data_IF_413140620678
#
_entry.id   IF_413140620678
#
_cell.length_a   1.000
_cell.length_b   1.000
_cell.length_c   1.000
_cell.angle_alpha   90.00
_cell.angle_beta   90.00
_cell.angle_gamma   90.00
#
_symmetry.space_group_name_H-M   'P 1'
#
loop_
_entity.id
_entity.type
_entity.pdbx_description
1 polymer ?
#
# COMPACT_ATOMS: atom_id res chain seq x y z
N UNK A 1 -34.60 -21.14 -0.35
CA UNK A 1 -34.27 -20.33 0.22
C UNK A 1 -34.76 -20.61 1.54
N UNK A 2 -33.70 -20.78 2.65
CA UNK A 2 -33.98 -20.60 4.20
C UNK A 2 -33.23 -19.65 4.44
N UNK A 3 -33.71 -18.60 5.14
CA UNK A 3 -33.22 -17.95 6.15
C UNK A 3 -32.92 -18.80 7.24
N UNK A 4 -31.60 -18.34 7.88
CA UNK A 4 -31.29 -18.14 9.53
C UNK A 4 -29.70 -18.64 9.79
N UNK A 5 -29.21 -18.16 10.96
CA UNK A 5 -28.21 -18.59 11.54
C UNK A 5 -26.62 -18.53 10.53
N UNK A 6 -25.84 -17.68 11.08
CA UNK A 6 -24.80 -17.12 11.08
C UNK A 6 -24.13 -15.95 11.29
N UNK A 7 -24.06 -15.40 12.50
CA UNK A 7 -24.22 -14.20 13.21
C UNK A 7 -22.88 -13.29 13.10
N UNK A 8 -22.13 -14.21 13.09
CA UNK A 8 -20.36 -13.36 12.87
C UNK A 8 -19.97 -13.39 11.70
N UNK A 9 -20.53 -13.47 10.46
CA UNK A 9 -19.87 -12.80 9.38
C UNK A 9 -19.55 -11.47 9.13
N UNK A 10 -20.50 -10.64 9.68
CA UNK A 10 -20.36 -9.15 9.63
C UNK A 10 -19.70 -8.72 10.55
N UNK A 11 -19.30 -9.85 11.96
CA UNK A 11 -18.55 -9.10 13.08
C UNK A 11 -16.37 -9.51 12.19
N UNK A 12 -16.51 -10.74 11.22
CA UNK A 12 -15.48 -11.07 10.67
C UNK A 12 -15.27 -9.87 9.94
N UNK A 13 -16.05 -9.57 9.15
CA UNK A 13 -15.54 -8.43 8.02
C UNK A 13 -14.97 -7.29 8.65
N UNK A 14 -15.47 -6.95 9.97
CA UNK A 14 -15.56 -5.40 10.71
C UNK A 14 -14.67 -5.47 11.76
N UNK A 15 -14.07 -6.40 11.77
CA UNK A 15 -12.50 -6.68 13.28
C UNK A 15 -11.60 -5.74 12.89
N UNK A 16 -11.28 -6.74 11.17
CA UNK A 16 -10.25 -6.09 11.01
C UNK A 16 -10.27 -4.44 10.33
N UNK A 17 -11.42 -4.08 10.16
CA UNK A 17 -11.76 -2.64 9.95
C UNK A 17 -11.19 -2.01 11.37
N UNK A 18 -12.19 -2.22 12.43
CA UNK A 18 -11.72 -1.41 13.41
C UNK A 18 -10.41 -1.16 14.23
N UNK A 19 -10.20 -2.90 13.94
CA UNK A 19 -8.49 -2.34 14.29
C UNK A 19 -7.74 -1.44 13.56
N UNK A 20 -7.80 -1.98 12.35
CA UNK A 20 -7.04 -0.40 10.86
C UNK A 20 -7.18 0.68 11.70
N UNK A 21 -8.72 1.13 11.95
CA UNK A 21 -9.00 2.18 12.38
C UNK A 21 -8.11 2.59 14.21
N UNK A 22 -8.67 1.84 14.30
CA UNK A 22 -7.49 2.09 15.79
C UNK A 22 -6.24 2.18 15.48
N UNK A 23 -5.53 0.96 14.45
CA UNK A 23 -3.81 1.51 14.35
C UNK A 23 -3.79 2.33 13.98
N UNK A 24 -5.15 3.35 12.84
CA UNK A 24 -3.92 4.65 12.43
C UNK A 24 -4.38 5.41 13.08
N UNK A 25 -4.96 5.70 14.28
CA UNK A 25 -4.91 6.98 15.21
C UNK A 25 -3.43 6.58 16.12
N UNK A 26 -2.77 5.65 16.31
CA UNK A 26 -1.47 5.50 16.63
C UNK A 26 -0.58 5.80 15.83
N UNK A 27 -0.67 5.41 14.04
CA UNK A 27 1.01 5.81 13.41
C UNK A 27 0.68 6.71 13.13
N UNK A 28 2.02 7.72 13.41
CA UNK A 28 2.44 8.81 13.22
C UNK A 28 2.15 9.33 11.56
N UNK A 29 1.71 10.52 11.25
CA UNK A 29 1.62 10.98 9.68
C UNK A 29 2.98 10.60 9.01
N UNK A 30 2.55 10.72 7.70
CA UNK A 30 3.96 10.66 6.86
C UNK A 30 4.91 11.93 6.57
N UNK A 31 5.78 11.39 7.37
CA UNK A 31 7.04 12.83 6.87
C UNK A 31 7.18 13.32 6.02
N UNK A 32 6.93 12.11 4.66
CA UNK A 32 7.33 12.95 3.49
C UNK A 32 5.69 13.66 3.19
N UNK A 33 4.78 12.85 3.30
CA UNK A 33 3.66 14.12 3.04
C UNK A 33 3.71 15.48 3.61
N UNK A 34 3.89 15.24 5.01
CA UNK A 34 4.26 16.90 5.85
C UNK A 34 5.11 17.45 5.37
N UNK A 35 6.57 17.42 4.86
CA UNK A 35 7.46 18.17 4.02
C UNK A 35 6.58 18.46 2.94
N UNK A 36 5.92 17.28 2.07
CA UNK A 36 5.59 18.29 0.60
C UNK A 36 4.04 19.20 0.87
N UNK A 37 2.97 19.62 2.03
CA UNK A 37 2.45 20.30 2.06
C UNK A 37 2.70 21.86 3.30
N UNK A 38 4.18 21.59 3.74
CA UNK A 38 4.80 22.56 4.21
C UNK A 38 4.65 23.00 5.70
N UNK A 39 4.31 21.69 6.01
CA UNK A 39 4.86 21.91 7.70
C UNK A 39 5.80 21.31 8.48
N UNK A 40 7.22 22.44 8.40
CA UNK A 40 8.10 21.97 8.63
C UNK A 40 8.46 21.57 10.55
N UNK A 41 7.35 22.27 11.15
CA UNK A 41 7.66 21.89 12.70
C UNK A 41 6.92 20.19 12.47
N UNK A 42 5.69 20.04 11.83
CA UNK A 42 5.16 18.96 12.42
C UNK A 42 6.20 17.76 11.38
N UNK A 43 6.92 18.10 10.09
CA UNK A 43 7.21 17.10 9.75
C UNK A 43 8.47 16.81 10.63
N UNK A 44 9.48 17.47 10.99
CA UNK A 44 10.91 17.26 12.22
C UNK A 44 10.23 16.32 13.45
N UNK A 45 9.22 16.87 13.99
CA UNK A 45 9.06 16.14 15.38
C UNK A 45 8.20 14.88 14.97
N UNK A 46 7.66 14.48 13.85
CA UNK A 46 7.16 12.86 13.15
C UNK A 46 8.40 12.39 12.89
N UNK A 47 9.77 12.83 12.34
CA UNK A 47 10.52 12.27 11.76
C UNK A 47 11.48 11.98 12.64
N UNK A 48 11.74 12.39 13.85
CA UNK A 48 12.13 12.25 15.02
C UNK A 48 11.75 11.14 15.91
N UNK A 49 10.01 10.98 16.19
CA UNK A 49 9.45 9.79 16.51
C UNK A 49 9.64 9.17 15.86
N UNK A 50 10.06 8.66 14.34
CA UNK A 50 9.73 7.58 13.51
C UNK A 50 11.03 7.26 13.73
N UNK A 51 12.25 7.94 13.73
CA UNK A 51 13.83 7.17 14.27
C UNK A 51 13.98 7.37 15.59
N UNK A 52 13.51 7.57 16.74
CA UNK A 52 13.45 7.27 17.72
C UNK A 52 14.49 9.11 18.58
N UNK A 53 13.96 9.53 19.46
CA UNK A 53 14.64 10.42 20.49
C UNK A 53 15.84 10.81 20.49
N UNK A 54 16.55 10.09 20.29
CA UNK A 54 18.18 10.13 20.15
C UNK A 54 18.76 9.75 18.31
N UNK A 55 17.98 9.32 17.70
CA UNK A 55 18.56 9.56 16.35
C UNK A 55 18.93 10.94 16.08
N UNK A 56 20.19 10.91 15.30
CA UNK A 56 20.24 12.29 14.31
C UNK A 56 19.55 12.16 12.90
N UNK A 57 18.72 12.85 12.72
CA UNK A 57 17.67 13.07 11.54
C UNK A 57 17.56 14.17 11.04
N UNK A 58 19.17 15.33 11.44
CA UNK A 58 19.35 16.13 10.15
C UNK A 58 19.70 15.83 8.73
N UNK A 59 20.39 15.22 8.37
CA UNK A 59 20.68 14.66 7.08
C UNK A 59 19.77 14.37 6.23
N UNK A 60 18.82 13.23 6.86
CA UNK A 60 17.40 12.47 6.19
C UNK A 60 16.24 13.78 5.79
N UNK A 61 16.21 14.56 7.11
CA UNK A 61 15.37 15.85 7.07
C UNK A 61 15.95 16.84 5.96
N UNK A 62 17.01 17.05 6.01
CA UNK A 62 17.98 17.83 4.33
C UNK A 62 17.47 16.96 3.37
N UNK A 63 17.72 15.58 2.99
CA UNK A 63 18.03 15.13 1.78
C UNK A 63 15.93 15.03 1.34
N UNK A 64 14.88 14.92 2.08
CA UNK A 64 13.69 14.79 2.09
C UNK A 64 13.27 15.92 1.42
N UNK A 65 13.61 17.40 2.45
CA UNK A 65 13.54 18.72 1.94
C UNK A 65 13.55 18.82 0.63
N UNK A 66 14.87 18.56 0.26
CA UNK A 66 15.46 18.57 -1.24
C UNK A 66 14.94 17.88 -2.42
N UNK A 67 14.54 16.66 -2.04
CA UNK A 67 13.39 15.78 -2.72
C UNK A 67 12.11 16.62 -3.22
N UNK A 68 11.79 17.09 -2.19
CA UNK A 68 10.52 17.67 -1.97
C UNK A 68 10.51 18.79 -2.92
N UNK A 69 11.31 19.11 -2.79
CA UNK A 69 11.38 21.02 -3.98
C UNK A 69 11.36 20.90 -4.75
N UNK A 70 12.66 19.47 -5.09
CA UNK A 70 12.75 19.18 -6.77
C UNK A 70 11.38 18.53 -7.29
N UNK A 71 10.62 18.08 -6.29
CA UNK A 71 9.60 17.55 -6.62
C UNK A 71 8.36 18.86 -7.05
N UNK A 72 8.00 19.78 -6.33
CA UNK A 72 7.50 20.94 -6.50
C UNK A 72 7.91 21.75 -7.73
N UNK A 73 8.88 21.75 -7.94
CA UNK A 73 9.03 21.91 -9.45
C UNK A 73 9.08 21.16 -10.69
N UNK A 74 8.92 20.38 -10.60
CA UNK A 74 8.43 18.93 -11.43
C UNK A 74 7.22 19.11 -11.87
N UNK A 75 6.85 19.64 -13.51
CA UNK A 75 5.13 19.50 -13.46
C UNK A 75 4.49 18.37 -13.32
N UNK A 76 3.46 18.81 -12.54
CA UNK A 76 2.11 17.70 -11.81
C UNK A 76 2.12 16.63 -13.05
N UNK A 77 2.88 15.49 -12.88
CA UNK A 77 2.62 14.22 -13.84
C UNK A 77 1.08 13.65 -13.82
N UNK A 78 0.61 13.40 -15.24
CA UNK A 78 -0.96 12.88 -15.65
C UNK A 78 -0.66 11.73 -15.35
N UNK A 79 -1.48 10.82 -15.06
CA UNK A 79 -1.62 9.75 -15.31
C UNK A 79 -0.84 9.31 -17.25
N UNK A 80 -1.39 10.31 -18.04
CA UNK A 80 -1.29 9.49 -19.28
C UNK A 80 0.62 10.03 -19.25
N UNK A 81 1.29 10.45 -18.46
CA UNK A 81 2.56 10.34 -18.43
C UNK A 81 3.19 9.70 -18.56
N UNK A 82 2.57 8.27 -17.67
CA UNK A 82 3.39 7.29 -17.50
C UNK A 82 3.22 6.23 -18.73
N UNK A 83 2.72 6.64 -20.03
CA UNK A 83 2.93 6.21 -21.25
C UNK A 83 4.21 6.74 -22.32
N UNK A 84 4.39 7.79 -21.62
CA UNK A 84 5.60 8.44 -22.54
C UNK A 84 6.67 7.36 -22.38
N UNK A 85 7.92 7.31 -23.31
CA UNK A 85 8.75 6.18 -23.85
C UNK A 85 9.42 5.96 -22.75
N UNK A 86 9.68 7.44 -21.70
CA UNK A 86 10.77 7.20 -20.79
C UNK A 86 10.26 5.93 -19.70
N UNK A 87 8.93 5.87 -19.64
CA UNK A 87 8.54 5.30 -18.46
C UNK A 87 7.31 4.09 -18.91
N UNK A 88 7.38 3.61 -20.18
CA UNK A 88 6.57 2.77 -20.49
C UNK A 88 6.77 1.26 -20.43
N UNK A 89 8.41 0.84 -20.53
CA UNK A 89 9.13 0.37 -20.33
C UNK A 89 8.81 -0.52 -18.55
N UNK A 90 9.06 0.76 -17.84
CA UNK A 90 8.71 0.22 -16.17
C UNK A 90 7.42 -0.26 -16.04
N UNK A 91 6.83 0.67 -16.65
CA UNK A 91 4.94 0.20 -17.07
C UNK A 91 4.42 -1.02 -17.59
N UNK A 92 5.11 -1.54 -18.36
CA UNK A 92 4.92 -2.45 -19.26
C UNK A 92 5.49 -3.87 -18.24
N UNK A 93 6.55 -3.82 -17.29
CA UNK A 93 7.16 -4.19 -16.49
C UNK A 93 6.18 -4.62 -15.28
N UNK A 94 5.41 -4.04 -14.62
CA UNK A 94 4.56 -3.97 -13.33
C UNK A 94 3.28 -4.37 -14.39
N UNK A 95 2.66 -3.96 -14.91
CA UNK A 95 1.53 -4.62 -15.84
C UNK A 95 1.61 -5.94 -16.01
N UNK A 96 2.76 -6.37 -17.15
CA UNK A 96 3.00 -7.68 -17.10
C UNK A 96 3.58 -9.01 -15.91
N UNK A 97 3.79 -8.10 -14.81
CA UNK A 97 3.90 -8.88 -13.91
C UNK A 97 2.71 -8.76 -13.13
N UNK A 98 1.61 -8.09 -13.00
CA UNK A 98 0.26 -7.88 -11.85
C UNK A 98 -0.33 -9.13 -13.06
N UNK A 99 0.07 -9.47 -14.75
CA UNK A 99 -1.17 -9.94 -15.60
C UNK A 99 -0.37 -11.89 -14.91
N UNK A 100 1.03 -11.72 -15.01
CA UNK A 100 1.56 -13.00 -15.06
C UNK A 100 1.07 -13.36 -13.52
N UNK A 101 0.97 -12.89 -12.55
CA UNK A 101 0.33 -13.31 -11.11
C UNK A 101 -0.78 -14.01 -11.33
N UNK A 102 -2.00 -12.97 -12.01
CA UNK A 102 -2.91 -13.60 -12.47
C UNK A 102 -3.03 -15.13 -13.20
N UNK A 103 -2.45 -15.13 -13.97
CA UNK A 103 -2.30 -16.33 -14.76
C UNK A 103 -1.50 -17.80 -14.13
N UNK A 104 -0.86 -17.31 -13.37
CA UNK A 104 -0.52 -18.31 -12.20
C UNK A 104 -1.68 -19.16 -10.85
N UNK A 105 -2.74 -18.68 -11.55
CA UNK A 105 -4.42 -19.80 -11.04
C UNK A 105 -4.53 -19.68 -9.91
N UNK A 106 -4.10 -18.02 -9.02
CA UNK A 106 -4.40 -18.06 -7.37
C UNK A 106 -5.72 -18.56 -7.18
N UNK A 107 -6.66 -17.72 -8.31
CA UNK A 107 -7.65 -17.77 -7.95
C UNK A 107 -8.36 -18.50 -8.12
N UNK A 108 -8.02 -19.44 -9.31
CA UNK A 108 -8.57 -21.04 -9.39
C UNK A 108 -8.16 -22.23 -8.50
N UNK A 109 -7.13 -21.74 -7.89
CA UNK A 109 -6.79 -22.79 -6.91
C UNK A 109 -7.46 -22.45 -5.74
N UNK A 110 -7.33 -21.56 -5.25
CA UNK A 110 -8.49 -20.96 -3.92
C UNK A 110 -9.74 -21.56 -4.01
N UNK A 111 -9.95 -21.60 -5.21
CA UNK A 111 -11.23 -21.73 -5.53
C UNK A 111 -11.77 -23.10 -5.86
N UNK A 112 -11.51 -23.80 -6.33
CA UNK A 112 -11.29 -25.78 -7.46
C UNK A 112 -10.18 -26.38 -6.32
N UNK A 113 -9.16 -25.73 -5.57
CA UNK A 113 -8.06 -26.51 -4.63
C UNK A 113 -9.66 -28.07 -4.05
N UNK A 114 -10.24 -27.30 -3.22
CA UNK A 114 -11.34 -28.95 -2.48
C UNK A 114 -11.99 -29.69 -3.56
N UNK A 115 -12.21 -29.21 -4.63
CA UNK A 115 -12.79 -30.26 -5.75
C UNK A 115 -12.31 -30.69 -6.27
N UNK A 116 -11.12 -30.06 -6.69
CA UNK A 116 -9.48 -30.90 -7.19
C UNK A 116 -9.45 -32.52 -6.44
N UNK A 117 -8.85 -31.79 -5.57
CA UNK A 117 -8.35 -33.04 -4.00
C UNK A 117 -9.56 -33.96 -4.17
N UNK A 118 -10.96 -33.79 -3.85
CA UNK A 118 -11.57 -34.58 -3.94
C UNK A 118 -11.83 -35.63 -5.02
N UNK A 119 -11.49 -35.15 -6.45
CA UNK A 119 -11.31 -35.73 -7.31
C UNK A 119 -10.66 -36.33 -7.79
N UNK A 120 -9.35 -36.34 -7.42
CA UNK A 120 -8.02 -36.58 -7.48
C UNK A 120 -8.30 -37.90 -6.46
N UNK A 121 -8.15 -37.63 -5.50
CA UNK A 121 -8.39 -38.85 -4.31
C UNK A 121 -9.50 -39.93 -4.25
N UNK A 122 -10.21 -40.23 -4.88
CA UNK A 122 -11.43 -41.18 -5.33
C UNK A 122 -11.04 -41.86 -6.49
N UNK A 123 -9.59 -42.37 -7.17
CA UNK A 123 -9.15 -43.41 -7.71
C UNK A 123 -8.11 -44.51 -6.72
#
# INVERSE_FOLDING_TARGET
MPLCTNFNFPVIGVAPCLLQLVGLLVTPESPRWLARFGYPGAFEAELQKLRGKGADISEEAEEIKDFTEKLQHLPKSKVLDLFQKDYIHAVTVGVGLMVLQQFGGVNAICFYASDIFVSAGNE
#
